data_IF_629517311985
#
_entry.id   IF_629517311985
#
_cell.length_a   1.000
_cell.length_b   1.000
_cell.length_c   1.000
_cell.angle_alpha   90.00
_cell.angle_beta   90.00
_cell.angle_gamma   90.00
#
_symmetry.space_group_name_H-M   'P 1'
#
loop_
_entity.id
_entity.type
_entity.pdbx_description
1 polymer ?
#
# COMPACT_ATOMS: atom_id res chain seq x y z
N UNK A 1 15.14 -31.83 -40.32
CA UNK A 1 16.02 -32.25 -39.23
C UNK A 1 16.37 -30.84 -38.83
N UNK A 2 15.99 -30.16 -37.28
CA UNK A 2 15.53 -28.65 -37.19
C UNK A 2 17.40 -28.04 -36.42
N UNK A 3 17.43 -26.92 -36.80
CA UNK A 3 18.76 -26.54 -36.38
C UNK A 3 18.83 -27.18 -34.64
N UNK A 4 18.22 -27.59 -33.98
CA UNK A 4 18.09 -27.92 -32.19
C UNK A 4 18.70 -28.94 -32.18
N UNK A 5 18.27 -30.19 -33.58
CA UNK A 5 18.67 -31.66 -33.31
C UNK A 5 20.24 -31.42 -33.56
N UNK A 6 21.16 -31.11 -34.43
CA UNK A 6 22.34 -30.89 -34.74
C UNK A 6 23.28 -29.53 -33.65
N UNK A 7 22.71 -28.99 -32.39
CA UNK A 7 23.10 -28.74 -31.55
C UNK A 7 23.41 -29.43 -30.67
N UNK A 8 22.37 -30.38 -30.04
CA UNK A 8 22.39 -30.97 -28.81
C UNK A 8 23.41 -32.11 -29.58
N UNK A 9 23.26 -32.51 -30.62
CA UNK A 9 24.31 -33.99 -30.85
C UNK A 9 26.03 -33.07 -30.90
N UNK A 10 25.94 -31.93 -30.92
CA UNK A 10 27.95 -31.67 -30.77
C UNK A 10 27.73 -31.19 -29.45
N UNK A 11 27.49 -30.29 -28.95
CA UNK A 11 27.06 -30.64 -27.52
C UNK A 11 27.71 -31.68 -26.72
N UNK A 12 26.60 -32.87 -26.96
CA UNK A 12 27.14 -34.16 -26.08
C UNK A 12 28.60 -34.25 -26.80
N UNK A 13 29.49 -34.35 -27.96
CA UNK A 13 30.29 -34.78 -28.03
C UNK A 13 31.54 -34.12 -27.48
N UNK A 14 31.14 -32.50 -27.19
CA UNK A 14 32.01 -31.89 -26.62
C UNK A 14 32.49 -32.33 -25.25
N UNK A 15 31.24 -32.08 -24.32
CA UNK A 15 31.62 -32.68 -23.21
C UNK A 15 31.23 -34.26 -22.91
N UNK A 16 31.49 -34.88 -24.36
CA UNK A 16 31.81 -36.22 -24.13
C UNK A 16 33.30 -36.65 -23.55
N UNK A 17 33.59 -37.90 -22.31
CA UNK A 17 34.58 -38.28 -22.40
C UNK A 17 35.24 -39.38 -23.09
N UNK A 18 36.14 -39.34 -23.88
CA UNK A 18 36.75 -40.22 -25.04
C UNK A 18 38.04 -41.02 -24.50
N UNK A 19 38.08 -42.04 -24.50
CA UNK A 19 39.15 -43.26 -24.06
C UNK A 19 39.99 -43.44 -25.58
N UNK A 20 41.08 -43.67 -25.45
CA UNK A 20 42.17 -44.45 -26.84
C UNK A 20 41.59 -46.24 -26.65
N UNK A 21 41.47 -46.62 -27.54
CA UNK A 21 41.04 -48.35 -27.71
C UNK A 21 42.00 -48.86 -28.13
N UNK A 22 43.16 -48.21 -28.07
CA UNK A 22 44.37 -48.89 -27.89
C UNK A 22 44.47 -49.02 -26.48
N UNK A 23 44.96 -47.64 -25.89
CA UNK A 23 45.99 -47.78 -24.78
C UNK A 23 45.27 -47.45 -23.67
N UNK A 24 43.36 -47.53 -23.56
CA UNK A 24 42.39 -47.13 -22.70
C UNK A 24 42.65 -46.08 -21.89
N UNK A 25 43.74 -45.63 -22.29
CA UNK A 25 43.43 -44.01 -21.82
C UNK A 25 42.46 -43.14 -21.87
N UNK A 26 42.39 -42.20 -21.10
CA UNK A 26 41.45 -41.46 -21.51
C UNK A 26 42.24 -40.28 -22.52
N UNK A 27 41.21 -39.76 -23.42
CA UNK A 27 42.04 -38.54 -24.34
C UNK A 27 41.48 -37.31 -24.16
N UNK A 28 42.00 -36.39 -23.19
CA UNK A 28 41.78 -35.09 -23.27
C UNK A 28 42.33 -34.20 -24.15
N UNK A 29 41.55 -33.51 -25.37
CA UNK A 29 41.47 -32.64 -26.03
C UNK A 29 41.47 -33.33 -27.87
N UNK A 30 42.45 -33.58 -28.30
CA UNK A 30 42.42 -33.88 -29.42
C UNK A 30 42.63 -35.23 -29.81
N UNK A 31 41.38 -35.48 -30.34
CA UNK A 31 41.57 -37.21 -30.91
C UNK A 31 41.34 -37.85 -32.44
N UNK A 32 41.40 -38.96 -32.64
CA UNK A 32 42.01 -39.05 -34.28
C UNK A 32 40.62 -40.20 -34.19
N UNK A 33 39.50 -39.52 -34.80
CA UNK A 33 38.44 -41.21 -35.44
C UNK A 33 38.84 -41.76 -36.25
N UNK A 34 38.73 -42.76 -36.51
CA UNK A 34 39.08 -43.67 -37.89
C UNK A 34 37.50 -44.00 -38.53
N UNK A 35 37.66 -43.29 -39.65
CA UNK A 35 36.62 -42.82 -40.60
C UNK A 35 35.68 -44.26 -40.96
N UNK A 36 37.09 -45.82 -41.27
CA UNK A 36 36.25 -46.59 -41.42
C UNK A 36 36.04 -47.82 -40.69
N UNK A 37 36.15 -47.78 -38.97
CA UNK A 37 36.41 -47.99 -38.52
C UNK A 37 34.80 -47.75 -37.35
N UNK A 38 34.21 -48.49 -37.04
CA UNK A 38 32.63 -48.12 -35.97
C UNK A 38 33.52 -47.39 -34.54
N UNK A 39 33.25 -46.23 -33.71
CA UNK A 39 33.59 -46.05 -32.56
C UNK A 39 35.28 -45.83 -32.49
N UNK A 40 36.18 -45.98 -33.08
CA UNK A 40 37.16 -46.52 -33.36
C UNK A 40 37.99 -44.56 -32.98
N UNK A 41 38.86 -44.97 -31.69
CA UNK A 41 39.62 -43.78 -31.25
C UNK A 41 40.66 -43.41 -31.02
N UNK A 42 41.96 -43.09 -31.19
CA UNK A 42 42.91 -43.03 -31.18
C UNK A 42 43.37 -41.67 -30.38
N UNK A 43 44.41 -41.43 -29.33
CA UNK A 43 44.93 -41.17 -28.92
C UNK A 43 46.22 -40.37 -29.69
N UNK A 44 46.57 -39.26 -29.54
CA UNK A 44 48.08 -38.54 -30.86
C UNK A 44 49.07 -39.66 -30.63
N UNK A 45 49.64 -39.90 -29.14
CA UNK A 45 50.43 -40.87 -29.32
C UNK A 45 50.39 -42.16 -30.02
N UNK A 46 49.15 -43.11 -30.03
CA UNK A 46 48.60 -44.82 -30.35
C UNK A 46 48.89 -44.28 -32.19
N UNK A 47 48.25 -43.05 -32.27
CA UNK A 47 48.31 -42.84 -33.94
C UNK A 47 49.25 -42.17 -34.25
N UNK A 48 50.75 -42.00 -33.79
CA UNK A 48 52.21 -41.78 -34.15
C UNK A 48 53.06 -42.69 -34.37
N UNK A 49 53.18 -43.86 -33.30
CA UNK A 49 53.12 -45.13 -33.46
C UNK A 49 52.78 -46.19 -34.74
N UNK A 50 51.87 -45.75 -35.14
CA UNK A 50 50.85 -46.76 -36.29
C UNK A 50 50.16 -47.53 -35.30
N UNK A 51 49.63 -47.46 -34.03
CA UNK A 51 48.76 -48.89 -33.97
C UNK A 51 47.69 -49.78 -34.29
N UNK A 52 47.77 -50.57 -34.17
CA UNK A 52 46.92 -51.67 -34.79
C UNK A 52 46.19 -52.96 -34.43
N UNK A 53 44.85 -52.78 -34.04
CA UNK A 53 44.48 -53.35 -33.01
C UNK A 53 42.52 -54.18 -33.89
N UNK A 54 42.51 -55.86 -33.73
CA UNK A 54 41.66 -56.28 -34.84
C UNK A 54 41.41 -55.84 -35.78
N UNK A 55 40.15 -55.07 -36.40
CA UNK A 55 40.22 -55.06 -37.85
C UNK A 55 40.21 -53.50 -38.34
N UNK A 56 41.31 -52.27 -37.42
CA UNK A 56 42.05 -51.53 -37.72
C UNK A 56 42.94 -51.63 -38.32
N UNK A 57 43.53 -50.51 -39.43
CA UNK A 57 44.57 -50.68 -39.85
C UNK A 57 45.37 -49.13 -39.87
N UNK A 58 46.78 -48.94 -39.78
CA UNK A 58 46.96 -47.68 -39.95
C UNK A 58 47.27 -46.61 -40.93
N UNK A 59 46.78 -47.28 -41.80
CA UNK A 59 46.26 -46.69 -43.31
C UNK A 59 44.85 -46.26 -43.36
N UNK A 60 43.84 -46.33 -42.82
CA UNK A 60 42.34 -46.22 -42.34
C UNK A 60 42.54 -44.87 -42.71
N UNK A 61 41.35 -44.09 -43.72
CA UNK A 61 41.03 -42.61 -43.30
C UNK A 61 40.82 -42.49 -42.09
N UNK A 62 41.00 -41.09 -41.66
CA UNK A 62 40.98 -40.67 -40.19
C UNK A 62 40.18 -39.33 -40.14
N UNK A 63 39.84 -39.03 -38.83
CA UNK A 63 39.64 -37.46 -38.75
C UNK A 63 39.68 -36.96 -37.24
N UNK A 64 40.58 -35.77 -37.93
CA UNK A 64 40.17 -35.26 -36.34
C UNK A 64 39.71 -34.10 -35.57
N UNK A 65 39.02 -34.80 -34.66
CA UNK A 65 38.28 -34.49 -33.15
C UNK A 65 38.80 -33.97 -32.41
N UNK A 66 38.45 -32.54 -32.36
CA UNK A 66 38.81 -31.29 -30.89
C UNK A 66 37.38 -31.22 -29.96
N UNK A 67 37.89 -31.91 -28.78
CA UNK A 67 36.81 -31.72 -27.67
C UNK A 67 37.07 -30.42 -27.07
N UNK A 68 36.97 -29.66 -27.93
CA UNK A 68 36.50 -28.12 -27.80
C UNK A 68 38.03 -27.12 -27.16
N UNK A 69 38.95 -27.82 -27.16
CA UNK A 69 40.50 -27.37 -26.47
C UNK A 69 40.81 -26.12 -27.38
N UNK A 70 40.30 -26.16 -28.73
CA UNK A 70 40.86 -24.89 -29.57
C UNK A 70 40.05 -23.55 -29.09
N UNK A 71 40.98 -22.67 -29.50
CA UNK A 71 40.51 -21.35 -28.59
C UNK A 71 39.79 -21.02 -30.11
N UNK A 72 38.33 -20.34 -30.00
CA UNK A 72 37.18 -19.92 -30.75
C UNK A 72 37.54 -18.66 -31.16
N UNK A 73 37.90 -17.33 -30.79
CA UNK A 73 38.07 -16.17 -30.53
C UNK A 73 39.61 -15.98 -30.38
N UNK A 74 39.89 -15.30 -31.41
CA UNK A 74 41.76 -14.79 -31.62
C UNK A 74 41.63 -13.59 -30.41
N UNK A 75 42.31 -13.63 -29.77
CA UNK A 75 42.64 -11.75 -28.77
C UNK A 75 43.68 -12.54 -27.69
N UNK A 76 43.94 -11.50 -26.59
CA UNK A 76 44.52 -11.74 -25.51
C UNK A 76 43.33 -12.20 -24.44
N UNK A 77 44.02 -13.57 -23.85
CA UNK A 77 42.66 -14.80 -23.19
C UNK A 77 42.45 -15.36 -23.75
N UNK A 78 43.10 -16.70 -24.00
CA UNK A 78 42.60 -17.90 -24.76
C UNK A 78 41.72 -18.11 -24.00
N UNK A 79 40.26 -18.26 -24.77
CA UNK A 79 39.06 -18.97 -24.52
C UNK A 79 39.11 -19.91 -25.30
N UNK A 80 38.70 -21.46 -24.73
CA UNK A 80 38.57 -22.71 -25.32
C UNK A 80 37.05 -22.45 -25.47
N UNK A 81 36.68 -23.04 -26.61
CA UNK A 81 35.23 -23.64 -27.29
C UNK A 81 34.77 -24.14 -25.92
N UNK A 82 35.20 -24.54 -24.92
CA UNK A 82 34.45 -25.41 -23.87
C UNK A 82 34.09 -24.37 -22.91
N UNK A 83 35.34 -23.32 -22.91
CA UNK A 83 34.66 -22.42 -21.60
C UNK A 83 33.52 -21.38 -21.96
N UNK A 84 33.61 -20.99 -23.34
CA UNK A 84 32.76 -20.17 -23.99
C UNK A 84 31.42 -20.63 -23.98
N UNK A 85 31.39 -21.52 -24.29
CA UNK A 85 30.09 -23.13 -23.77
C UNK A 85 29.66 -23.13 -22.76
N UNK A 86 30.23 -23.03 -21.80
CA UNK A 86 30.45 -23.16 -20.24
C UNK A 86 29.68 -22.01 -19.86
N UNK A 87 30.25 -20.62 -20.14
CA UNK A 87 29.94 -18.85 -19.78
C UNK A 87 28.13 -19.08 -20.62
N UNK A 88 28.40 -19.43 -21.85
CA UNK A 88 26.62 -19.78 -22.31
C UNK A 88 25.65 -20.34 -21.44
N UNK A 89 26.14 -21.31 -21.04
CA UNK A 89 25.03 -22.14 -20.27
C UNK A 89 24.76 -22.06 -18.95
N UNK A 90 25.88 -20.89 -18.59
CA UNK A 90 25.94 -20.48 -16.86
C UNK A 90 24.74 -19.21 -16.55
N UNK A 91 25.06 -18.66 -17.95
CA UNK A 91 24.48 -17.27 -18.43
C UNK A 91 22.60 -17.67 -18.36
N UNK A 92 22.58 -18.67 -19.09
CA UNK A 92 21.29 -19.12 -19.22
C UNK A 92 20.89 -20.03 -17.79
N UNK A 93 21.39 -20.09 -17.02
CA UNK A 93 21.05 -20.85 -15.93
C UNK A 93 21.32 -19.40 -14.48
N UNK A 94 21.96 -18.98 -14.55
CA UNK A 94 22.47 -17.98 -13.82
C UNK A 94 21.39 -16.61 -13.99
N UNK A 95 21.32 -15.72 -14.92
CA UNK A 95 21.14 -14.87 -15.77
C UNK A 95 22.48 -13.55 -15.66
N UNK A 96 21.78 -13.00 -16.73
CA UNK A 96 23.29 -12.37 -16.73
C UNK A 96 22.97 -11.17 -15.83
N UNK A 97 24.67 -10.39 -15.68
CA UNK A 97 24.77 -9.76 -14.18
C UNK A 97 25.32 -10.36 -13.11
N UNK A 98 24.97 -11.92 -12.95
CA UNK A 98 25.33 -12.77 -11.64
C UNK A 98 26.66 -13.14 -12.08
N UNK A 99 28.14 -12.26 -12.30
CA UNK A 99 29.02 -13.03 -12.75
C UNK A 99 29.93 -13.43 -11.40
N UNK A 100 29.53 -13.45 -10.88
CA UNK A 100 30.29 -14.20 -9.54
C UNK A 100 29.80 -15.54 -9.59
N UNK A 101 28.36 -15.98 -9.95
CA UNK A 101 28.18 -17.16 -9.91
C UNK A 101 28.13 -18.27 -11.48
N UNK A 102 28.46 -17.51 -12.36
CA UNK A 102 28.75 -17.70 -13.27
C UNK A 102 30.75 -17.96 -13.96
N UNK A 103 31.23 -17.11 -13.12
CA UNK A 103 32.48 -17.44 -12.99
C UNK A 103 32.96 -18.85 -12.29
N UNK A 104 32.09 -18.75 -11.09
CA UNK A 104 32.24 -20.67 -10.01
C UNK A 104 32.24 -21.66 -10.89
N UNK A 105 31.09 -21.27 -12.18
CA UNK A 105 30.45 -22.60 -13.26
C UNK A 105 31.44 -22.66 -14.12
N UNK A 106 32.06 -21.63 -14.90
CA UNK A 106 33.32 -22.31 -15.80
C UNK A 106 35.02 -22.62 -15.06
N UNK A 107 34.78 -22.39 -13.69
CA UNK A 107 35.68 -22.64 -13.13
C UNK A 107 37.22 -22.22 -13.15
N UNK A 108 37.48 -21.88 -14.70
CA UNK A 108 38.88 -21.03 -15.13
C UNK A 108 38.88 -19.32 -15.31
N UNK A 109 38.46 -18.86 -14.75
CA UNK A 109 37.84 -17.56 -15.68
C UNK A 109 37.29 -16.41 -14.47
N UNK A 110 38.29 -15.41 -14.14
CA UNK A 110 37.36 -14.54 -13.23
C UNK A 110 36.08 -13.78 -13.23
N UNK A 111 35.30 -13.38 -12.49
CA UNK A 111 33.57 -12.62 -12.80
C UNK A 111 34.14 -11.90 -13.93
N UNK A 112 35.25 -10.71 -13.91
CA UNK A 112 35.39 -9.48 -15.16
C UNK A 112 35.95 -10.18 -16.09
N UNK A 113 36.88 -11.06 -16.28
CA UNK A 113 37.13 -11.74 -17.61
C UNK A 113 35.79 -12.42 -18.52
N UNK A 114 34.86 -13.27 -16.98
CA UNK A 114 33.67 -13.58 -18.18
C UNK A 114 32.46 -12.82 -18.36
N UNK A 115 32.73 -11.33 -17.79
CA UNK A 115 31.81 -10.02 -18.29
C UNK A 115 32.05 -9.91 -19.31
N UNK A 116 34.19 -9.34 -19.29
CA UNK A 116 34.04 -9.01 -20.39
C UNK A 116 34.22 -9.46 -22.02
N UNK A 117 34.46 -11.20 -21.60
CA UNK A 117 34.26 -11.60 -22.79
C UNK A 117 32.80 -11.84 -23.52
N UNK A 118 31.89 -12.03 -22.62
CA UNK A 118 30.37 -12.11 -22.89
C UNK A 118 29.84 -10.60 -23.58
N UNK A 119 30.30 -9.58 -23.02
CA UNK A 119 29.93 -8.26 -23.75
C UNK A 119 30.40 -8.42 -24.70
N UNK A 120 31.72 -8.41 -25.01
CA UNK A 120 32.92 -8.19 -26.24
C UNK A 120 32.53 -8.72 -27.06
N UNK A 121 32.03 -10.38 -27.16
CA UNK A 121 32.15 -11.32 -28.42
C UNK A 121 29.85 -11.46 -28.60
N UNK A 122 29.16 -11.39 -27.49
CA UNK A 122 28.16 -11.95 -27.45
C UNK A 122 27.07 -10.47 -27.69
N UNK A 123 27.16 -9.42 -27.08
CA UNK A 123 26.43 -8.58 -27.46
C UNK A 123 27.18 -7.22 -28.40
N UNK A 124 28.29 -6.78 -28.27
CA UNK A 124 28.95 -5.95 -28.92
C UNK A 124 29.51 -6.49 -30.34
N UNK A 125 29.96 -7.70 -29.91
CA UNK A 125 30.51 -8.49 -31.19
C UNK A 125 29.76 -8.87 -32.56
N UNK A 126 30.13 -9.18 -33.37
CA UNK A 126 29.76 -9.45 -34.72
C UNK A 126 28.31 -10.92 -34.47
N UNK A 127 28.37 -11.65 -33.42
CA UNK A 127 27.20 -12.45 -32.82
C UNK A 127 26.02 -11.83 -32.53
N UNK A 128 26.42 -10.21 -31.59
CA UNK A 128 25.45 -10.09 -30.74
C UNK A 128 24.60 -9.28 -32.04
N UNK A 129 25.68 -8.73 -32.74
CA UNK A 129 25.06 -7.66 -33.57
C UNK A 129 24.41 -8.37 -35.06
N UNK A 130 24.23 -9.49 -35.15
CA UNK A 130 23.85 -10.61 -35.76
C UNK A 130 22.38 -10.92 -35.34
N UNK A 131 22.41 -11.39 -34.12
CA UNK A 131 21.29 -12.05 -33.08
C UNK A 131 20.31 -10.87 -32.22
N UNK A 132 20.75 -9.87 -32.14
CA UNK A 132 19.94 -8.90 -31.57
C UNK A 132 19.54 -8.66 -32.53
N UNK A 133 18.68 -7.92 -33.61
CA UNK A 133 18.04 -7.63 -34.17
C UNK A 133 17.04 -8.12 -34.52
N UNK A 134 16.76 -9.43 -34.34
CA UNK A 134 15.80 -10.53 -34.50
C UNK A 134 14.89 -10.73 -33.72
N UNK A 135 15.58 -10.53 -32.57
CA UNK A 135 15.50 -10.37 -31.05
C UNK A 135 14.57 -8.99 -30.79
N UNK A 136 14.98 -7.54 -30.89
CA UNK A 136 14.46 -6.61 -31.05
C UNK A 136 12.87 -6.61 -31.76
N UNK A 137 12.92 -7.23 -32.76
CA UNK A 137 11.60 -7.39 -33.91
C UNK A 137 10.69 -8.32 -32.80
N UNK A 138 11.26 -8.99 -31.82
CA UNK A 138 10.66 -10.19 -31.13
C UNK A 138 9.93 -9.03 -29.73
N UNK A 139 10.78 -8.46 -29.31
CA UNK A 139 10.37 -7.57 -27.84
C UNK A 139 9.16 -7.46 -28.28
N UNK A 140 8.09 -7.94 -27.47
CA UNK A 140 6.93 -7.28 -27.81
C UNK A 140 6.81 -5.95 -27.39
N UNK A 141 6.19 -5.28 -28.53
CA UNK A 141 6.39 -3.90 -27.82
C UNK A 141 5.18 -3.59 -26.77
N UNK A 142 5.78 -3.07 -26.18
CA UNK A 142 4.83 -3.19 -24.52
C UNK A 142 4.58 -1.44 -24.97
N UNK A 143 3.53 -1.53 -25.64
CA UNK A 143 1.97 -0.61 -24.85
C UNK A 143 2.45 -0.31 -23.86
N UNK A 144 2.87 0.77 -23.66
CA UNK A 144 1.98 1.29 -22.04
C UNK A 144 0.72 1.28 -22.20
N UNK A 145 0.01 0.46 -21.82
CA UNK A 145 -1.38 0.61 -21.42
C UNK A 145 -2.07 1.39 -20.05
N UNK A 146 -1.17 1.36 -19.68
CA UNK A 146 -1.36 3.04 -18.70
C UNK A 146 -1.57 3.85 -19.49
N UNK A 147 -2.46 4.12 -19.61
CA UNK A 147 -2.90 5.26 -20.03
C UNK A 147 -2.63 5.82 -18.93
N UNK A 148 -1.83 7.41 -18.84
CA UNK A 148 -1.92 8.30 -17.91
C UNK A 148 -2.93 8.48 -17.22
N UNK A 149 -3.66 7.51 -16.37
CA UNK A 149 -4.80 7.16 -15.85
C UNK A 149 -4.65 8.59 -14.89
N UNK A 150 -5.54 9.97 -15.58
CA UNK A 150 -6.07 11.12 -14.83
C UNK A 150 -6.88 10.47 -13.56
N UNK A 151 -7.37 8.84 -13.27
CA UNK A 151 -6.95 8.72 -11.86
C UNK A 151 -5.96 8.76 -11.85
N UNK A 152 -5.12 9.70 -10.91
CA UNK A 152 -4.10 10.20 -10.06
C UNK A 152 -3.62 8.53 -9.41
N UNK A 153 -2.53 8.53 -10.34
CA UNK A 153 -1.16 7.38 -9.22
C UNK A 153 -1.53 8.30 -8.29
N UNK A 154 -1.73 7.03 -7.23
CA UNK A 154 -1.66 7.56 -5.17
C UNK A 154 -0.23 8.39 -5.34
N UNK A 155 -0.26 9.01 -5.04
CA UNK A 155 0.99 10.07 -5.09
C UNK A 155 1.68 9.66 -3.54
N UNK A 156 2.42 8.65 -4.04
CA UNK A 156 3.78 7.94 -3.55
C UNK A 156 4.81 9.50 -3.16
N UNK A 157 4.50 10.72 -3.46
CA UNK A 157 5.06 11.55 -2.91
C UNK A 157 4.32 12.61 -2.21
N UNK A 158 4.03 11.94 -1.11
CA UNK A 158 3.75 12.85 0.04
C UNK A 158 5.07 12.95 0.84
N UNK A 159 4.97 13.76 1.83
CA UNK A 159 6.21 14.16 2.55
C UNK A 159 6.75 12.83 3.00
N UNK A 160 7.94 12.35 3.05
CA UNK A 160 8.52 11.18 3.53
C UNK A 160 8.02 11.14 5.16
N UNK A 161 7.40 10.13 5.66
CA UNK A 161 7.11 9.60 7.24
C UNK A 161 8.81 10.16 7.76
N UNK A 162 8.29 10.96 8.94
CA UNK A 162 9.67 11.32 9.73
C UNK A 162 9.76 10.58 10.76
N UNK A 163 10.12 9.25 10.54
CA UNK A 163 10.80 8.38 11.47
C UNK A 163 12.31 8.19 11.64
N UNK A 164 12.72 7.76 12.67
CA UNK A 164 14.52 7.55 12.82
C UNK A 164 14.64 6.12 11.99
N UNK A 165 16.29 5.78 11.78
CA UNK A 165 16.45 4.41 11.14
C UNK A 165 16.33 3.12 11.90
N UNK A 166 15.91 2.93 13.25
CA UNK A 166 15.44 2.44 14.33
C UNK A 166 14.28 2.45 14.23
N UNK A 167 13.25 3.50 14.27
CA UNK A 167 12.06 2.99 13.99
C UNK A 167 11.27 2.89 12.91
N UNK A 168 11.95 3.39 11.89
CA UNK A 168 11.93 2.42 10.12
C UNK A 168 11.87 0.96 10.13
N UNK A 169 13.44 0.44 10.96
CA UNK A 169 13.36 -1.16 11.44
C UNK A 169 12.10 -2.17 12.22
N UNK A 170 12.14 -1.50 13.38
CA UNK A 170 11.24 -1.67 13.88
C UNK A 170 9.65 -2.18 13.40
N UNK A 171 9.24 -1.06 12.62
CA UNK A 171 8.46 -0.99 11.79
C UNK A 171 8.30 -2.11 10.52
N UNK A 172 9.35 -2.77 10.04
CA UNK A 172 9.68 -3.20 8.78
C UNK A 172 9.36 -2.31 7.52
N UNK A 173 9.39 -0.90 7.81
CA UNK A 173 9.22 0.47 6.69
C UNK A 173 10.44 0.55 5.89
N UNK A 174 10.54 0.35 4.54
CA UNK A 174 11.23 0.16 3.48
C UNK A 174 11.33 1.77 3.00
N UNK A 175 11.80 3.01 3.24
CA UNK A 175 12.16 4.45 3.39
C UNK A 175 11.98 4.91 1.69
N UNK A 176 12.86 4.03 0.88
CA UNK A 176 13.56 4.73 -0.45
C UNK A 176 12.26 4.05 -1.20
N UNK A 177 11.35 2.95 -0.96
CA UNK A 177 10.31 2.21 -1.55
C UNK A 177 8.38 2.57 -0.81
N UNK A 178 8.34 3.65 -0.04
CA UNK A 178 7.61 4.06 1.10
C UNK A 178 6.61 2.92 1.11
N UNK A 179 7.12 1.54 1.74
CA UNK A 179 6.62 0.31 1.61
C UNK A 179 6.88 -0.54 3.27
N UNK A 180 6.06 -1.39 3.93
CA UNK A 180 6.53 -2.58 4.28
C UNK A 180 6.26 -3.87 4.27
N UNK A 181 7.32 -3.89 4.85
CA UNK A 181 7.90 -5.11 4.53
C UNK A 181 6.45 -6.47 5.20
N UNK A 182 5.48 -5.88 5.57
CA UNK A 182 3.96 -6.80 6.16
C UNK A 182 2.95 -5.50 5.69
N UNK A 183 2.44 -6.13 4.66
CA UNK A 183 1.76 -4.78 4.80
C UNK A 183 -0.20 -5.07 5.31
N UNK A 184 -0.82 -3.97 5.28
CA UNK A 184 -2.39 -4.36 5.29
C UNK A 184 -3.02 -4.82 4.83
N UNK A 185 -3.43 -6.39 5.03
CA UNK A 185 -4.07 -7.59 4.20
C UNK A 185 -3.22 -8.37 3.20
N UNK A 186 -2.02 -8.27 3.76
CA UNK A 186 -1.12 -9.07 3.03
C UNK A 186 -0.97 -10.07 2.01
N UNK A 187 -2.29 -10.56 2.49
CA UNK A 187 -2.57 -12.42 1.80
C UNK A 187 -3.54 -12.03 0.38
N UNK A 188 -3.70 -10.61 0.46
CA UNK A 188 -4.56 -9.95 -0.89
C UNK A 188 -3.90 -10.55 -1.84
N UNK A 189 -2.75 -10.31 -2.32
CA UNK A 189 -2.09 -11.20 -3.60
C UNK A 189 -2.63 -12.72 -3.79
N UNK A 190 -2.50 -13.12 -3.09
CA UNK A 190 -3.30 -14.65 -2.91
C UNK A 190 -4.73 -14.73 -3.46
N UNK A 191 -5.50 -13.90 -4.09
CA UNK A 191 -6.40 -13.71 -4.93
C UNK A 191 -6.04 -13.69 -6.32
N UNK A 192 -4.83 -13.45 -6.43
CA UNK A 192 -4.50 -13.58 -8.18
C UNK A 192 -3.34 -14.22 -8.23
N UNK A 193 -2.45 -15.12 -7.36
CA UNK A 193 -1.56 -15.51 -7.11
C UNK A 193 -1.42 -17.24 -8.80
N UNK A 194 -2.70 -17.65 -8.86
CA UNK A 194 -2.70 -19.15 -8.88
C UNK A 194 -3.58 -18.42 -10.77
N UNK A 195 -3.61 -17.02 -10.80
CA UNK A 195 -4.21 -16.57 -12.19
C UNK A 195 -3.60 -16.49 -13.27
N UNK A 196 -3.70 -17.53 -14.26
CA UNK A 196 -3.64 -17.76 -15.68
C UNK A 196 -4.03 -16.82 -16.61
N UNK A 197 -4.07 -16.09 -17.29
CA UNK A 197 -4.68 -15.28 -18.73
C UNK A 197 -4.03 -16.42 -19.64
N UNK A 198 -5.20 -17.19 -20.26
CA UNK A 198 -4.43 -17.87 -21.82
C UNK A 198 -5.51 -16.96 -22.82
N UNK A 199 -4.79 -17.31 -24.26
CA UNK A 199 -5.56 -16.57 -25.58
C UNK A 199 -6.87 -17.41 -26.00
N UNK A 200 -7.13 -18.79 -25.52
CA UNK A 200 -7.99 -19.54 -25.55
C UNK A 200 -9.35 -19.12 -24.53
N UNK A 201 -9.06 -18.35 -23.40
CA UNK A 201 -9.53 -18.01 -22.62
C UNK A 201 -11.32 -18.18 -23.29
N UNK A 202 -12.48 -18.64 -22.63
CA UNK A 202 -13.90 -18.06 -23.26
C UNK A 202 -14.34 -16.89 -22.65
N UNK A 203 -15.47 -16.33 -22.63
CA UNK A 203 -15.64 -15.03 -22.39
C UNK A 203 -16.62 -15.27 -20.67
N UNK A 204 -16.32 -16.54 -20.65
CA UNK A 204 -17.27 -16.59 -19.03
C UNK A 204 -15.90 -16.90 -17.70
N UNK A 205 -15.19 -17.53 -18.73
CA UNK A 205 -13.68 -17.51 -17.84
C UNK A 205 -12.65 -16.42 -17.78
N UNK A 206 -12.56 -15.55 -18.68
CA UNK A 206 -12.56 -14.39 -18.93
C UNK A 206 -13.05 -13.35 -18.07
N UNK A 207 -14.34 -13.64 -17.89
CA UNK A 207 -15.37 -12.60 -16.89
C UNK A 207 -14.83 -13.01 -15.45
N UNK A 208 -14.80 -14.33 -14.75
CA UNK A 208 -14.07 -14.83 -13.96
C UNK A 208 -12.85 -14.34 -13.26
N UNK A 209 -11.79 -14.04 -14.10
CA UNK A 209 -10.89 -13.88 -14.00
C UNK A 209 -10.48 -12.12 -13.97
N UNK A 210 -11.30 -11.32 -14.43
CA UNK A 210 -11.84 -10.13 -14.41
C UNK A 210 -12.39 -10.10 -12.85
N UNK A 211 -13.36 -11.11 -12.54
CA UNK A 211 -13.93 -11.02 -11.03
C UNK A 211 -12.99 -10.90 -10.07
N UNK A 212 -11.90 -11.82 -10.27
CA UNK A 212 -11.28 -11.55 -9.34
C UNK A 212 -9.93 -10.63 -9.31
N UNK A 213 -9.72 -9.98 -10.63
CA UNK A 213 -8.68 -9.12 -10.26
C UNK A 213 -9.73 -7.68 -9.51
N UNK A 214 -10.96 -7.62 -9.76
CA UNK A 214 -11.60 -6.74 -9.28
C UNK A 214 -11.67 -6.82 -7.87
N UNK A 215 -11.74 -7.94 -7.54
CA UNK A 215 -11.77 -8.65 -5.45
C UNK A 215 -10.60 -7.89 -5.16
N UNK A 216 -9.54 -8.24 -5.92
CA UNK A 216 -8.02 -7.86 -5.64
C UNK A 216 -8.10 -6.37 -5.86
N UNK A 217 -8.09 -5.76 -6.82
CA UNK A 217 -8.53 -4.04 -6.68
C UNK A 217 -8.80 -3.33 -5.78
N UNK A 218 -9.85 -4.10 -5.00
CA UNK A 218 -10.48 -3.72 -4.04
C UNK A 218 -9.85 -3.65 -2.42
N UNK A 219 -9.36 -4.56 -2.19
CA UNK A 219 -8.35 -4.58 -1.51
C UNK A 219 -7.46 -3.75 -1.27
N UNK A 220 -6.85 -3.60 -2.47
CA UNK A 220 -5.54 -2.49 -2.63
C UNK A 220 -5.89 -1.21 -2.52
N UNK A 221 -6.64 -1.06 -3.01
CA UNK A 221 -7.80 0.36 -2.69
C UNK A 221 -7.77 0.61 -0.96
N UNK A 222 -8.35 0.02 -0.47
CA UNK A 222 -8.14 -0.23 0.86
C UNK A 222 -7.10 0.05 1.70
N UNK A 223 -6.42 -0.81 1.06
CA UNK A 223 -4.80 -0.86 1.66
C UNK A 223 -3.89 0.94 1.65
N UNK A 224 -4.06 0.66 0.13
CA UNK A 224 -3.87 2.57 -0.32
C UNK A 224 -4.65 4.09 0.44
N UNK A 225 -5.85 3.58 1.06
CA UNK A 225 -6.94 4.39 2.01
C UNK A 225 -6.23 4.40 3.24
N UNK A 226 -5.68 2.85 3.94
CA UNK A 226 -5.07 3.43 5.50
C UNK A 226 -3.90 3.97 5.15
N UNK A 227 -3.19 3.50 4.50
CA UNK A 227 -1.34 4.07 4.19
C UNK A 227 -1.35 5.52 4.00
N UNK A 228 -2.92 5.86 3.36
CA UNK A 228 -2.83 7.70 2.73
C UNK A 228 -3.20 8.39 4.62
N UNK A 229 -4.48 7.73 4.93
CA UNK A 229 -4.44 8.03 6.88
C UNK A 229 -3.74 8.18 7.41
N UNK A 230 -2.64 7.25 7.76
CA UNK A 230 -1.33 6.94 8.49
C UNK A 230 -0.69 8.07 8.18
N UNK A 231 0.10 8.65 6.99
CA UNK A 231 0.24 9.45 6.62
C UNK A 231 -0.13 10.65 6.94
N UNK A 232 -1.25 11.14 6.21
CA UNK A 232 -1.52 12.56 6.26
C UNK A 232 -2.23 12.63 7.93
N UNK A 233 -2.09 11.94 8.78
CA UNK A 233 -2.89 12.48 10.56
C UNK A 233 -1.20 12.11 11.05
N UNK A 234 -0.06 11.81 10.28
CA UNK A 234 1.26 11.45 11.04
C UNK A 234 1.04 10.56 12.02
N UNK A 235 0.21 9.60 12.28
CA UNK A 235 -0.19 8.25 13.16
C UNK A 235 0.93 7.66 13.73
N UNK A 236 1.72 7.13 12.42
CA UNK A 236 3.31 6.55 12.82
C UNK A 236 4.13 7.43 14.25
N UNK A 237 4.49 8.41 13.72
CA UNK A 237 4.95 9.60 14.55
C UNK A 237 4.51 9.69 15.42
N UNK A 238 3.18 10.28 15.77
CA UNK A 238 2.24 10.32 16.71
C UNK A 238 2.57 9.06 17.75
N UNK A 239 2.28 7.57 17.26
CA UNK A 239 2.26 6.63 18.00
C UNK A 239 4.38 6.33 18.90
N UNK A 240 4.95 6.56 17.65
CA UNK A 240 6.60 6.62 18.71
C UNK A 240 6.55 7.66 19.78
N UNK A 241 6.03 8.77 19.11
CA UNK A 241 6.19 10.47 20.06
C UNK A 241 5.67 9.54 21.97
N UNK A 242 4.37 9.14 21.83
CA UNK A 242 3.56 8.54 22.74
C UNK A 242 4.21 7.41 23.19
N UNK A 243 4.85 6.42 22.75
CA UNK A 243 6.30 5.70 23.45
C UNK A 243 7.18 5.79 24.33
N UNK A 244 7.71 6.79 23.31
CA UNK A 244 9.18 7.95 24.15
C UNK A 244 8.98 8.57 25.12
N UNK A 245 7.63 8.78 26.04
CA UNK A 245 7.54 9.57 27.01
C UNK A 245 8.04 11.13 26.53
N UNK A 246 8.62 10.89 25.77
CA UNK A 246 9.06 12.78 25.26
C UNK A 246 8.32 13.71 25.92
N UNK A 247 8.52 14.76 26.61
CA UNK A 247 7.53 15.97 26.54
C UNK A 247 7.39 15.91 25.34
N UNK A 248 5.52 16.66 25.25
CA UNK A 248 4.81 17.15 24.39
C UNK A 248 5.38 18.01 23.91
N UNK A 249 5.99 17.88 22.41
CA UNK A 249 6.32 19.30 21.35
C UNK A 249 5.23 20.03 21.50
N UNK A 250 5.15 20.87 22.04
CA UNK A 250 4.15 22.03 22.61
C UNK A 250 2.65 21.91 21.78
N UNK A 251 1.96 20.49 22.31
CA UNK A 251 0.98 20.53 21.36
C UNK A 251 -0.39 21.22 22.45
N UNK A 252 -0.54 22.34 21.88
CA UNK A 252 -1.81 23.04 22.49
C UNK A 252 -2.52 22.27 23.38
N UNK A 253 -2.39 22.88 24.69
CA UNK A 253 -3.33 21.59 25.71
C UNK A 253 -4.52 22.10 25.37
N UNK A 254 -5.20 20.88 25.05
CA UNK A 254 -6.05 20.66 24.18
C UNK A 254 -7.32 20.65 25.50
N UNK A 255 -8.90 21.63 24.97
CA UNK A 255 -9.40 21.87 25.71
C UNK A 255 -10.62 20.41 25.39
N UNK A 256 -11.35 20.14 26.90
CA UNK A 256 -12.30 19.01 26.82
C UNK A 256 -13.29 18.86 26.04
N UNK A 257 -13.44 19.93 25.62
CA UNK A 257 -14.55 20.19 24.75
C UNK A 257 -14.05 19.72 23.14
N UNK A 258 -12.65 20.08 22.93
CA UNK A 258 -12.00 19.76 21.86
C UNK A 258 -11.98 18.25 21.16
N UNK A 259 -11.46 17.64 22.78
CA UNK A 259 -11.43 16.41 22.86
C UNK A 259 -12.75 15.29 22.20
N UNK A 260 -13.52 16.24 22.34
CA UNK A 260 -15.20 15.66 22.67
C UNK A 260 -15.48 15.44 21.39
N UNK A 261 -15.22 16.15 20.74
CA UNK A 261 -15.44 16.21 18.91
C UNK A 261 -14.23 15.45 18.31
N UNK A 262 -13.43 15.87 18.48
CA UNK A 262 -12.33 14.78 18.04
C UNK A 262 -12.65 13.37 17.76
N UNK A 263 -13.09 12.76 19.11
CA UNK A 263 -13.49 11.65 19.50
C UNK A 263 -14.80 10.99 18.87
N UNK A 264 -16.31 12.24 18.88
CA UNK A 264 -16.49 11.55 18.36
C UNK A 264 -17.02 11.61 16.58
N UNK A 265 -15.78 12.71 16.02
CA UNK A 265 -15.69 12.90 14.63
C UNK A 265 -14.60 12.20 14.35
N UNK A 266 -14.23 11.31 14.63
CA UNK A 266 -13.03 10.40 13.86
C UNK A 266 -13.03 9.47 13.17
N UNK A 267 -14.62 9.02 12.91
CA UNK A 267 -15.18 8.46 12.04
C UNK A 267 -14.90 9.17 9.95
N UNK A 268 -15.19 10.57 10.76
CA UNK A 268 -14.55 11.25 9.48
C UNK A 268 -13.14 11.53 8.46
N UNK A 269 -12.26 11.40 9.53
CA UNK A 269 -11.26 11.08 8.47
C UNK A 269 -10.97 10.23 7.48
N UNK A 270 -11.87 9.44 7.07
CA UNK A 270 -11.92 8.55 6.09
C UNK A 270 -12.18 9.12 4.76
N UNK A 271 -12.33 10.42 5.17
CA UNK A 271 -13.25 11.45 4.18
C UNK A 271 -12.77 12.76 4.12
N UNK A 272 -11.76 13.02 4.94
CA UNK A 272 -11.10 14.48 4.99
C UNK A 272 -9.35 14.57 4.92
N UNK A 273 -8.95 15.40 4.57
CA UNK A 273 -7.32 15.69 4.75
C UNK A 273 -7.23 15.82 6.04
N UNK A 274 -6.04 15.71 6.67
CA UNK A 274 -6.22 16.44 8.37
C UNK A 274 -5.88 17.74 8.21
N UNK A 275 -5.72 18.36 7.13
CA UNK A 275 -5.86 20.25 7.33
C UNK A 275 -7.58 20.74 7.16
N UNK A 276 -8.46 19.82 6.54
CA UNK A 276 -9.42 20.06 6.60
C UNK A 276 -10.38 19.55 7.88
N UNK A 277 -9.62 18.39 8.09
CA UNK A 277 -10.59 17.87 9.61
C UNK A 277 -10.26 18.70 10.98
N UNK A 278 -8.79 19.19 10.81
CA UNK A 278 -8.62 20.26 11.63
C UNK A 278 -9.11 21.45 11.88
N UNK A 279 -9.80 21.94 10.62
CA UNK A 279 -10.37 23.59 10.03
C UNK A 279 -11.57 22.93 10.67
N UNK A 280 -12.24 21.57 10.38
CA UNK A 280 -13.51 21.37 11.13
C UNK A 280 -13.55 21.09 12.73
N UNK A 281 -12.77 20.82 13.08
CA UNK A 281 -12.84 20.73 14.29
C UNK A 281 -12.47 22.08 15.24
N UNK A 282 -11.43 22.71 14.25
CA UNK A 282 -11.42 24.43 14.90
C UNK A 282 -12.89 25.20 14.87
N UNK A 283 -13.61 25.11 13.68
CA UNK A 283 -14.85 25.28 13.46
C UNK A 283 -15.79 25.57 14.58
N UNK A 284 -15.99 23.89 14.97
CA UNK A 284 -16.70 23.65 15.99
C UNK A 284 -16.49 24.06 17.69
N UNK A 285 -15.05 23.87 17.55
CA UNK A 285 -14.96 24.50 19.03
C UNK A 285 -15.22 26.16 19.30
N UNK A 286 -14.91 26.84 18.07
CA UNK A 286 -15.39 27.97 17.92
C UNK A 286 -17.10 28.18 18.22
N UNK A 287 -17.80 27.13 17.50
CA UNK A 287 -18.99 27.65 17.69
C UNK A 287 -19.13 27.58 19.05
N UNK A 288 -18.90 26.06 19.51
CA UNK A 288 -19.10 26.39 21.17
C UNK A 288 -19.50 27.33 22.35
N UNK A 289 -18.05 27.82 21.69
CA UNK A 289 -17.35 28.85 22.63
C UNK A 289 -18.11 30.58 22.39
N UNK A 290 -18.50 30.68 20.71
CA UNK A 290 -19.38 31.69 20.61
C UNK A 290 -21.35 31.57 20.79
N UNK A 291 -21.19 30.28 21.33
CA UNK A 291 -22.69 29.81 21.97
C UNK A 291 -22.64 30.58 23.21
N UNK A 292 -21.30 29.78 24.05
CA UNK A 292 -21.39 30.37 25.39
C UNK A 292 -21.51 31.65 25.72
N UNK A 293 -20.46 32.55 24.80
CA UNK A 293 -20.06 33.89 25.09
C UNK A 293 -21.88 34.28 24.87
N UNK A 294 -22.64 33.79 23.73
CA UNK A 294 -23.96 34.95 23.52
C UNK A 294 -24.61 34.29 25.13
N UNK A 295 -24.48 33.48 25.19
CA UNK A 295 -25.37 32.91 26.64
C UNK A 295 -25.09 33.68 27.57
N UNK A 296 -23.60 33.98 28.18
CA UNK A 296 -23.40 34.90 29.01
C UNK A 296 -23.80 36.37 28.75
N UNK A 297 -23.66 36.93 27.14
CA UNK A 297 -23.48 38.09 27.35
C UNK A 297 -25.63 38.19 27.37
N UNK A 298 -26.28 37.48 27.17
CA UNK A 298 -27.88 37.93 27.48
C UNK A 298 -28.13 37.56 28.52
N UNK A 299 -27.32 37.27 29.51
CA UNK A 299 -27.07 36.86 30.86
C UNK A 299 -27.09 38.25 31.74
N UNK A 300 -25.90 39.21 31.33
CA UNK A 300 -25.92 40.52 31.40
C UNK A 300 -26.63 41.42 31.50
N UNK A 301 -27.12 41.44 30.16
CA UNK A 301 -28.50 42.34 29.51
C UNK A 301 -29.51 42.30 30.55
N UNK A 302 -29.79 40.55 30.89
CA UNK A 302 -31.14 40.57 31.83
C UNK A 302 -30.89 41.21 33.49
N UNK A 303 -29.46 41.29 33.38
CA UNK A 303 -28.97 41.52 35.23
C UNK A 303 -29.00 43.08 34.66
N UNK A 304 -29.40 44.05 34.07
CA UNK A 304 -29.04 45.30 33.64
C UNK A 304 -27.59 46.08 32.95
N UNK A 305 -26.91 44.82 32.89
CA UNK A 305 -25.63 45.78 32.15
C UNK A 305 -25.60 45.89 30.80
N UNK A 306 -24.87 46.86 30.51
CA UNK A 306 -25.19 47.56 28.94
C UNK A 306 -24.00 47.82 28.61
N UNK A 307 -23.15 48.24 29.51
CA UNK A 307 -21.32 48.14 29.01
C UNK A 307 -20.41 46.82 28.88
N UNK A 308 -18.95 46.57 28.26
CA UNK A 308 -18.69 45.21 28.28
C UNK A 308 -17.78 45.66 29.46
N UNK A 309 -17.18 46.34 30.09
CA UNK A 309 -16.46 46.67 30.77
C UNK A 309 -17.13 45.99 32.16
N UNK A 310 -18.09 46.53 32.49
CA UNK A 310 -19.20 46.21 33.75
C UNK A 310 -18.90 44.37 33.80
N UNK A 311 -18.71 43.82 32.76
CA UNK A 311 -18.99 42.09 32.74
C UNK A 311 -18.14 41.67 33.66
N UNK A 312 -17.22 42.08 33.64
CA UNK A 312 -15.69 41.58 34.77
C UNK A 312 -16.02 41.83 35.86
N UNK A 313 -16.35 43.34 36.02
CA UNK A 313 -17.04 43.71 37.51
C UNK A 313 -18.01 42.65 37.89
N UNK A 314 -19.12 41.95 37.22
CA UNK A 314 -20.57 41.35 37.46
C UNK A 314 -20.08 40.01 37.73
N UNK A 315 -19.04 39.97 36.97
CA UNK A 315 -18.26 38.24 37.68
C UNK A 315 -17.70 37.91 38.54
N UNK A 316 -16.96 39.11 39.60
CA UNK A 316 -16.47 39.12 40.18
C UNK A 316 -17.11 39.44 41.36
N UNK A 317 -18.17 40.15 41.40
CA UNK A 317 -18.89 40.07 42.22
C UNK A 317 -20.02 38.97 42.32
N UNK A 318 -20.26 38.55 41.47
CA UNK A 318 -21.37 36.74 41.51
C UNK A 318 -20.31 35.79 41.95
N UNK A 319 -18.99 35.92 42.00
CA UNK A 319 -18.49 35.02 42.35
C UNK A 319 -17.94 35.14 43.94
N UNK A 320 -18.01 36.20 44.00
CA UNK A 320 -18.02 36.68 45.91
C UNK A 320 -18.88 36.21 46.69
N UNK A 321 -19.69 36.61 45.89
CA UNK A 321 -21.63 35.99 46.29
C UNK A 321 -22.05 34.13 46.50
N UNK A 322 -21.29 33.96 45.57
CA UNK A 322 -21.40 32.14 45.59
C UNK A 322 -20.14 31.96 46.00
N UNK A 323 -18.78 32.54 46.41
CA UNK A 323 -17.89 31.95 47.61
C UNK A 323 -18.63 32.26 49.10
N UNK A 324 -19.29 33.79 49.08
CA UNK A 324 -20.01 34.12 50.55
C UNK A 324 -21.28 32.94 50.62
N UNK A 325 -22.21 32.67 50.10
CA UNK A 325 -23.41 31.54 49.86
C UNK A 325 -22.86 30.08 50.34
N UNK A 326 -21.50 29.47 50.17
CA UNK A 326 -21.42 28.59 50.79
C UNK A 326 -20.55 28.40 51.76
N UNK A 327 -19.86 29.52 52.15
CA UNK A 327 -19.09 29.97 53.83
C UNK A 327 -20.24 29.79 54.65
N UNK A 328 -22.14 30.38 54.57
CA UNK A 328 -23.05 30.01 55.38
C UNK A 328 -23.54 29.33 55.50
N UNK A 329 -23.74 28.01 54.74
CA UNK A 329 -24.20 26.66 54.73
C UNK A 329 -23.20 25.83 55.64
N UNK A 330 -21.46 26.21 56.40
CA UNK A 330 -20.93 25.23 56.42
C UNK A 330 -20.97 25.81 57.74
N UNK A 331 -21.79 26.23 58.64
CA UNK A 331 -21.97 26.44 60.35
C UNK A 331 -23.21 25.50 60.95
N UNK A 332 -23.14 24.15 60.56
CA UNK A 332 -23.99 23.45 61.48
C UNK A 332 -22.76 22.55 62.47
N UNK A 333 -22.19 22.23 63.95
CA UNK A 333 -21.70 21.75 64.47
C UNK A 333 -22.66 20.23 64.39
N UNK A 334 -21.92 19.26 64.04
CA UNK A 334 -22.19 17.69 64.63
C UNK A 334 -20.60 17.45 65.35
N UNK A 335 -20.51 17.16 66.49
CA UNK A 335 -19.85 16.10 67.38
C UNK A 335 -19.96 15.61 67.22
N UNK A 336 -18.35 14.51 66.93
CA UNK A 336 -18.02 13.30 67.29
C UNK A 336 -18.07 12.08 66.83
N UNK A 337 -17.36 11.61 65.92
CA UNK A 337 -16.62 10.33 66.70
C UNK A 337 -15.10 9.72 65.88
N UNK A 338 -14.05 9.66 66.34
CA UNK A 338 -13.13 9.34 66.04
C UNK A 338 -12.68 8.32 64.74
N UNK A 339 -12.11 8.36 64.03
CA UNK A 339 -10.91 7.50 63.35
C UNK A 339 -10.67 6.17 63.95
N UNK A 340 -10.53 5.19 63.39
CA UNK A 340 -9.41 4.33 62.85
C UNK A 340 -9.22 3.98 61.37
N UNK A 341 -8.07 3.82 61.48
CA UNK A 341 -6.73 3.54 60.26
C UNK A 341 -6.95 2.11 58.81
N UNK A 342 -6.68 2.50 58.01
CA UNK A 342 -6.31 1.50 57.16
C UNK A 342 -5.84 0.31 56.86
N UNK A 343 -6.67 -0.69 55.70
CA UNK A 343 -6.01 -1.55 55.36
C UNK A 343 -6.08 -1.95 53.88
N UNK A 344 -5.50 -2.26 53.51
CA UNK A 344 -4.92 -3.06 52.10
C UNK A 344 -5.92 -4.62 52.28
N UNK A 345 -6.79 -4.69 50.95
CA UNK A 345 -6.56 -6.13 50.38
C UNK A 345 -7.14 -6.26 48.91
N UNK A 346 -6.08 -6.70 47.94
CA UNK A 346 -5.98 -7.18 47.13
C UNK A 346 -7.02 -8.45 46.83
N UNK A 347 -7.99 -8.50 45.73
CA UNK A 347 -8.05 -9.80 45.32
C UNK A 347 -8.89 -9.80 43.60
N UNK A 348 -8.20 -10.54 43.10
CA UNK A 348 -7.98 -10.48 41.16
C UNK A 348 -9.26 -11.95 40.41
N UNK A 349 -9.36 -11.99 39.54
CA UNK A 349 -10.14 -12.53 38.53
C UNK A 349 -11.62 -12.86 38.67
N UNK A 350 -12.14 -13.88 37.91
CA UNK A 350 -12.15 -13.01 36.27
C UNK A 350 -13.53 -13.95 35.74
N UNK A 351 -13.49 -13.56 34.83
CA UNK A 351 -14.99 -14.06 33.80
C UNK A 351 -15.22 -13.12 32.80
N UNK A 352 -15.30 -13.69 31.54
CA UNK A 352 -16.07 -12.74 30.00
C UNK A 352 -17.35 -12.42 30.01
N UNK A 353 -18.20 -11.26 29.42
CA UNK A 353 -19.02 -11.39 28.91
C UNK A 353 -19.37 -10.21 28.06
N UNK A 354 -19.66 -10.55 26.94
CA UNK A 354 -19.24 -9.41 25.57
C UNK A 354 -20.34 -8.59 26.29
N UNK A 355 -20.43 -7.18 25.98
CA UNK A 355 -21.38 -6.02 26.13
C UNK A 355 -21.20 -5.20 25.19
N UNK A 356 -22.35 -5.31 24.05
CA UNK A 356 -22.81 -4.24 23.13
C UNK A 356 -22.92 -2.51 23.55
N UNK A 357 -22.18 -2.13 23.07
CA UNK A 357 -22.71 -0.37 23.05
C UNK A 357 -23.82 0.16 22.28
N UNK A 358 -24.94 -0.14 23.24
CA UNK A 358 -26.13 1.02 22.72
C UNK A 358 -26.31 1.48 23.96
N UNK A 359 -25.53 2.82 24.04
CA UNK A 359 -25.98 4.15 25.29
C UNK A 359 -26.81 5.05 24.57
N UNK A 360 -28.06 5.33 24.41
CA UNK A 360 -29.13 6.07 24.14
C UNK A 360 -28.66 7.51 25.49
N UNK A 361 -28.66 8.92 24.63
CA UNK A 361 -28.39 9.85 25.38
C UNK A 361 -29.47 9.76 26.06
N UNK A 362 -29.38 9.94 27.85
CA UNK A 362 -30.23 10.83 28.28
C UNK A 362 -30.73 12.41 28.92
N UNK A 363 -31.33 12.38 28.33
CA UNK A 363 -31.73 13.65 28.38
C UNK A 363 -32.24 14.38 30.01
N UNK A 364 -31.58 15.09 30.35
CA UNK A 364 -32.10 15.55 31.92
C UNK A 364 -33.63 16.52 31.51
N UNK A 365 -34.71 15.97 32.24
CA UNK A 365 -35.76 16.74 32.44
C UNK A 365 -35.73 18.12 32.90
N UNK A 366 -35.85 19.30 32.50
CA UNK A 366 -36.65 20.35 33.36
C UNK A 366 -37.87 20.58 33.80
N UNK A 367 -37.99 20.15 34.40
CA UNK A 367 -39.81 20.87 34.96
C UNK A 367 -39.99 22.19 34.80
N UNK A 368 -41.26 22.53 33.65
CA UNK A 368 -41.71 23.59 33.33
C UNK A 368 -42.98 24.19 34.11
N UNK A 369 -43.39 25.24 34.36
CA UNK A 369 -44.56 25.55 34.89
C UNK A 369 -45.66 25.45 34.08
N UNK A 370 -46.81 25.52 34.33
CA UNK A 370 -48.40 25.31 33.93
C UNK A 370 -48.86 26.36 33.13
N UNK A 371 -48.11 26.61 31.73
CA UNK A 371 -48.82 28.00 31.19
C UNK A 371 -48.13 28.23 29.27
N UNK A 372 -47.59 27.24 29.44
CA UNK A 372 -46.98 27.37 27.68
C UNK A 372 -47.36 26.22 26.86
N UNK A 373 -48.19 25.45 27.41
CA UNK A 373 -48.22 23.92 26.38
C UNK A 373 -49.61 23.91 25.59
N UNK A 374 -50.39 24.62 25.08
CA UNK A 374 -51.52 25.36 23.99
C UNK A 374 -50.81 26.27 22.99
N UNK A 375 -49.32 26.83 23.12
CA UNK A 375 -49.34 27.33 22.23
C UNK A 375 -48.41 26.70 21.19
N UNK A 376 -47.23 25.36 21.84
CA UNK A 376 -46.22 24.79 21.19
C UNK A 376 -47.08 23.25 20.51
N UNK A 377 -48.62 23.20 20.93
CA UNK A 377 -48.93 22.39 19.99
C UNK A 377 -49.95 22.54 18.84
N UNK A 378 -50.01 23.80 18.21
CA UNK A 378 -50.38 24.13 17.68
C UNK A 378 -49.32 24.53 16.59
N UNK A 379 -48.38 24.54 16.75
CA UNK A 379 -47.00 25.39 15.76
C UNK A 379 -46.55 23.60 15.61
N UNK A 380 -46.39 22.76 16.43
CA UNK A 380 -45.84 21.49 16.09
C UNK A 380 -46.98 20.52 15.13
N UNK A 381 -48.35 21.13 15.36
CA UNK A 381 -49.32 20.31 14.04
C UNK A 381 -49.13 21.48 12.80
N UNK A 382 -48.83 22.59 12.60
CA UNK A 382 -49.07 22.81 11.46
C UNK A 382 -47.58 22.63 10.59
N UNK A 383 -46.47 22.11 11.69
CA UNK A 383 -45.43 22.07 10.83
C UNK A 383 -45.24 20.33 10.30
N UNK A 384 -45.99 19.59 10.92
CA UNK A 384 -46.52 18.05 10.62
C UNK A 384 -47.42 18.23 9.65
N UNK A 385 -48.25 19.03 9.15
CA UNK A 385 -48.96 19.15 7.46
C UNK A 385 -48.16 19.56 6.74
N UNK A 386 -46.83 19.92 6.45
CA UNK A 386 -45.75 20.39 5.92
C UNK A 386 -45.39 19.16 5.43
N UNK A 387 -45.00 18.15 5.81
CA UNK A 387 -44.45 16.93 5.66
C UNK A 387 -45.43 16.19 4.64
N UNK A 388 -45.15 15.22 3.58
CA UNK A 388 -45.82 14.49 2.86
C UNK A 388 -45.90 13.33 3.52
N UNK A 389 -46.53 11.96 3.54
CA UNK A 389 -46.95 11.03 3.57
C UNK A 389 -45.76 9.99 4.28
N UNK A 390 -44.45 9.97 2.97
CA UNK A 390 -43.46 9.44 3.22
C UNK A 390 -42.44 10.16 3.88
N UNK A 391 -42.48 11.42 4.10
CA UNK A 391 -41.36 11.54 5.13
C UNK A 391 -42.22 11.77 6.75
N UNK A 392 -43.20 11.79 6.91
CA UNK A 392 -43.84 11.93 8.31
C UNK A 392 -43.51 10.18 8.63
N UNK A 393 -43.32 9.09 7.50
CA UNK A 393 -43.48 7.74 8.15
C UNK A 393 -41.74 7.92 8.53
N UNK A 394 -40.83 8.63 7.44
CA UNK A 394 -39.38 8.69 7.58
C UNK A 394 -39.13 9.17 9.05
N UNK A 395 -39.88 10.13 9.62
CA UNK A 395 -39.32 10.77 10.73
C UNK A 395 -39.53 10.30 11.94
N UNK A 396 -41.08 8.86 11.81
CA UNK A 396 -40.95 8.38 12.39
C UNK A 396 -40.33 7.38 13.24
N UNK A 397 -39.36 6.60 11.83
CA UNK A 397 -38.52 5.53 11.60
C UNK A 397 -37.26 6.05 11.87
N UNK A 398 -37.20 7.53 12.03
CA UNK A 398 -35.96 7.74 12.36
C UNK A 398 -35.74 8.57 13.45
N UNK A 399 -37.08 8.56 14.33
CA UNK A 399 -36.74 9.09 15.77
C UNK A 399 -36.94 10.93 15.63
N UNK A 400 -37.22 11.61 14.64
CA UNK A 400 -36.47 12.65 14.44
C UNK A 400 -37.69 13.39 14.21
N UNK A 401 -38.10 14.62 15.23
CA UNK A 401 -38.85 15.83 14.95
C UNK A 401 -39.28 16.01 13.60
N UNK A 402 -40.50 16.32 13.46
CA UNK A 402 -40.61 17.08 12.28
C UNK A 402 -39.66 17.80 11.59
N UNK A 403 -39.84 19.22 12.59
CA UNK A 403 -38.43 20.28 12.62
C UNK A 403 -37.17 20.11 12.55
N UNK A 404 -37.07 18.92 13.18
CA UNK A 404 -35.37 18.40 12.83
C UNK A 404 -35.06 17.97 11.48
N UNK A 405 -36.42 17.24 11.13
CA UNK A 405 -36.25 16.56 9.40
C UNK A 405 -36.53 18.10 8.54
N UNK A 406 -37.13 18.70 8.44
CA UNK A 406 -37.20 19.83 7.52
C UNK A 406 -35.84 20.54 7.39
N UNK A 407 -34.83 20.71 8.87
CA UNK A 407 -34.26 21.78 9.06
C UNK A 407 -33.09 20.93 8.55
N UNK A 408 -33.17 19.51 8.26
CA UNK A 408 -32.02 18.46 7.62
C UNK A 408 -32.01 18.48 6.44
N UNK A 409 -33.50 18.73 6.14
CA UNK A 409 -33.87 18.62 4.29
C UNK A 409 -33.46 20.16 4.06
N UNK A 410 -33.76 21.05 4.52
CA UNK A 410 -33.92 22.48 4.24
C UNK A 410 -32.40 22.92 4.19
N UNK A 411 -31.40 22.23 4.60
CA UNK A 411 -29.86 22.19 4.58
C UNK A 411 -29.28 21.60 3.49
N UNK A 412 -29.58 20.46 3.23
CA UNK A 412 -29.41 19.46 2.22
C UNK A 412 -29.50 20.11 1.13
N UNK A 413 -31.04 20.74 0.60
CA UNK A 413 -31.05 21.29 -0.52
C UNK A 413 -30.99 22.88 -0.61
N UNK A 414 -30.27 23.36 0.44
CA UNK A 414 -29.63 24.81 0.45
C UNK A 414 -28.07 24.49 0.00
N UNK A 415 -27.47 22.93 -0.04
CA UNK A 415 -25.93 22.89 -0.02
C UNK A 415 -26.43 22.37 -1.71
N UNK A 416 -27.46 22.35 -2.36
CA UNK A 416 -27.50 21.20 -3.57
C UNK A 416 -27.52 22.43 -4.30
N UNK A 417 -28.29 23.73 -3.88
CA UNK A 417 -28.61 25.07 -4.58
C UNK A 417 -27.02 25.78 -4.65
N UNK A 418 -26.33 25.75 -3.51
CA UNK A 418 -25.35 26.33 -3.00
C UNK A 418 -23.91 25.82 -4.59
N UNK A 419 -24.01 24.35 -4.35
CA UNK A 419 -23.68 23.90 -5.53
C UNK A 419 -23.64 23.99 -6.66
N UNK A 420 -25.17 24.77 -7.20
CA UNK A 420 -25.48 24.13 -8.41
C UNK A 420 -25.33 26.17 -8.68
N UNK A 421 -25.16 27.44 -7.60
CA UNK A 421 -24.79 28.55 -7.85
C UNK A 421 -23.23 28.59 -7.90
N UNK A 422 -22.44 27.66 -7.77
CA UNK A 422 -21.17 27.50 -7.88
C UNK A 422 -20.60 27.40 -9.39
N UNK A 423 -21.51 26.68 -10.16
CA UNK A 423 -20.90 26.19 -11.46
C UNK A 423 -21.56 27.52 -12.65
N UNK A 424 -21.60 28.63 -12.51
CA UNK A 424 -21.18 29.49 -13.40
C UNK A 424 -19.72 30.49 -12.97
N UNK A 425 -18.84 30.04 -14.00
CA UNK A 425 -17.47 30.29 -13.74
C UNK A 425 -16.22 29.26 -13.07
N UNK A 426 -16.43 28.10 -13.87
CA UNK A 426 -14.83 27.73 -13.89
C UNK A 426 -14.97 26.54 -14.97
N UNK A 427 -15.00 26.17 -16.36
CA UNK A 427 -15.04 25.33 -16.85
C UNK A 427 -13.93 24.37 -17.26
N UNK A 428 -13.38 24.10 -16.17
CA UNK A 428 -12.55 23.04 -15.89
C UNK A 428 -12.82 22.07 -15.01
N UNK A 429 -13.62 21.41 -14.66
CA UNK A 429 -13.55 19.96 -13.67
C UNK A 429 -14.20 19.22 -14.65
N UNK A 430 -13.92 18.04 -14.88
CA UNK A 430 -13.94 16.50 -15.69
C UNK A 430 -15.05 15.67 -15.60
N UNK A 431 -15.68 16.34 -14.39
CA UNK A 431 -16.44 15.20 -13.62
C UNK A 431 -18.09 15.49 -14.02
N UNK A 432 -18.42 17.04 -14.56
CA UNK A 432 -19.37 17.18 -15.08
C UNK A 432 -19.25 16.96 -16.70
N UNK A 433 -18.39 17.03 -17.47
CA UNK A 433 -18.49 16.11 -18.70
C UNK A 433 -18.94 14.73 -18.99
N UNK A 434 -18.81 13.89 -17.88
CA UNK A 434 -18.73 12.58 -17.84
C UNK A 434 -20.37 12.00 -17.60
N UNK A 435 -21.41 12.84 -16.75
CA UNK A 435 -22.44 12.94 -16.63
C UNK A 435 -23.39 13.53 -17.57
N UNK A 436 -22.95 14.72 -18.18
CA UNK A 436 -23.55 15.22 -19.46
C UNK A 436 -23.60 14.39 -20.91
N UNK A 437 -22.40 13.94 -20.98
CA UNK A 437 -22.30 12.63 -21.98
C UNK A 437 -23.22 11.33 -21.60
N UNK A 438 -23.63 10.78 -20.97
CA UNK A 438 -25.12 9.59 -20.61
C UNK A 438 -26.16 10.32 -20.86
N UNK A 439 -26.38 11.14 -20.73
CA UNK A 439 -28.16 11.65 -20.51
C UNK A 439 -28.31 12.58 -22.46
N UNK A 440 -27.69 12.67 -23.14
CA UNK A 440 -27.65 12.81 -24.67
C UNK A 440 -28.24 10.98 -25.42
N UNK A 441 -28.20 9.85 -24.92
CA UNK A 441 -28.43 8.97 -25.70
C UNK A 441 -29.60 8.10 -25.51
N UNK A 442 -30.51 9.29 -24.93
CA UNK A 442 -31.93 8.79 -24.51
C UNK A 442 -33.15 9.85 -24.80
N UNK A 443 -32.85 10.68 -25.87
CA UNK A 443 -34.03 11.22 -26.68
C UNK A 443 -33.82 10.53 -28.33
#
# INVERSE_FOLDING_TARGET
>A
MRYCDITESILSDIFAKHSCTYCQQDIDGLRIKCASCSDFNLCLQCFACGAEIGNHKFNHPYQFMDSGTISVFQGKGSWSAKEAMRLLDAIEQFGFGNWEDISKHIESKTPEEAEEEYVTHFLDGNIGKFTWPSALNFRPTLKDVTEPCEGKSYPFGGPPLEITKEEATLLGYMPQRDDFEREFDNDAETLVSSLAVGVEDDELESALKLAQVDMYTRRLRERGRRKRISRDFSLVTDFFNAARKDKPIQKKKMSRHEKEWRESLKIFIQFHTNQEFETLISNLVKQDDLQLRIRELVKYRKNGITRKEECVHFEQQNTRRQLWGKSVDSSHPIHSAQSISSSKIDEKRGGGGSFSIARRFNHHSLRSDDSSDEVIGQEVSNVQKMLSKSESELTVKLGLMPIEFISIKTNILQNIRDRNSTETFNSSCPIVQHCAAKNLIST
#
